data_IF_189832705238
#
_entry.id   IF_189832705238
#
_cell.length_a   1.000
_cell.length_b   1.000
_cell.length_c   1.000
_cell.angle_alpha   90.00
_cell.angle_beta   90.00
_cell.angle_gamma   90.00
#
_symmetry.space_group_name_H-M   'P 1'
#
loop_
_entity.id
_entity.type
_entity.pdbx_description
1 polymer ?
#
# COMPACT_ATOMS: atom_id res chain seq x y z
N UNK A 1 -0.97 12.61 5.71
CA UNK A 1 0.09 12.68 6.27
C UNK A 1 1.57 13.27 5.01
N UNK A 2 2.56 13.61 5.06
CA UNK A 2 3.32 13.91 3.99
C UNK A 2 4.28 12.94 4.63
N UNK A 3 4.78 11.93 3.59
CA UNK A 3 6.19 10.74 4.45
C UNK A 3 7.28 11.57 3.50
N UNK A 4 8.14 11.46 3.82
CA UNK A 4 9.19 11.87 3.71
C UNK A 4 10.21 10.87 2.91
N UNK A 5 11.16 11.41 1.69
CA UNK A 5 11.87 10.39 1.25
C UNK A 5 12.35 9.12 1.79
N UNK A 6 13.87 9.85 2.94
CA UNK A 6 13.86 9.07 4.26
C UNK A 6 13.10 8.04 4.68
N UNK A 7 11.87 7.76 5.11
CA UNK A 7 11.23 7.52 5.64
C UNK A 7 10.75 6.12 4.45
N UNK A 8 10.52 6.61 3.16
CA UNK A 8 10.12 5.68 2.20
C UNK A 8 11.27 4.75 2.13
N UNK A 9 12.61 5.46 1.65
CA UNK A 9 13.83 4.33 1.78
C UNK A 9 14.16 3.71 2.97
N UNK A 10 13.47 4.06 4.57
CA UNK A 10 13.59 3.48 5.60
C UNK A 10 13.16 2.12 5.28
N UNK A 11 11.92 2.07 4.70
CA UNK A 11 10.60 1.36 4.62
C UNK A 11 11.25 0.43 4.02
N UNK A 12 11.50 0.78 2.58
CA UNK A 12 11.81 -0.21 1.01
C UNK A 12 13.45 -1.12 1.84
N UNK A 13 14.22 -0.37 2.52
CA UNK A 13 15.02 -0.99 2.89
C UNK A 13 15.03 -2.31 3.91
N UNK A 14 13.55 -2.58 4.46
CA UNK A 14 13.40 -3.53 5.43
C UNK A 14 12.47 -4.61 4.64
N UNK A 15 12.96 -6.17 5.64
CA UNK A 15 12.31 -7.10 5.42
C UNK A 15 11.21 -6.93 5.03
N UNK A 16 10.90 -8.27 3.61
CA UNK A 16 9.29 -8.32 3.14
C UNK A 16 7.84 -8.49 4.19
N UNK A 17 8.19 -8.78 5.72
CA UNK A 17 7.11 -8.77 6.43
C UNK A 17 7.17 -8.23 7.05
N UNK A 18 8.07 -6.90 7.50
CA UNK A 18 8.19 -5.82 8.07
C UNK A 18 7.56 -4.71 7.47
N UNK A 19 7.70 -4.92 5.69
CA UNK A 19 7.20 -3.72 5.10
C UNK A 19 5.38 -3.85 4.95
N UNK A 20 5.05 -5.25 5.28
CA UNK A 20 3.70 -5.87 5.31
C UNK A 20 3.16 -5.01 5.86
N UNK A 21 3.84 -5.34 7.75
CA UNK A 21 3.58 -5.16 9.22
C UNK A 21 3.11 -3.16 9.08
N UNK A 22 4.39 -2.88 8.42
CA UNK A 22 4.13 -1.81 7.82
C UNK A 22 2.84 -1.06 7.50
N UNK A 23 2.72 -1.93 5.95
CA UNK A 23 1.64 -1.61 5.03
C UNK A 23 0.10 -1.47 5.63
N UNK A 24 -0.09 -2.69 6.82
CA UNK A 24 -0.95 -2.82 7.42
C UNK A 24 -1.15 -1.42 8.53
N UNK A 25 -0.67 -1.58 8.84
CA UNK A 25 -0.49 -0.24 10.73
C UNK A 25 -0.73 1.02 9.46
N UNK A 26 -0.19 1.62 8.40
CA UNK A 26 -0.57 2.53 7.80
C UNK A 26 -1.70 2.89 6.95
N UNK A 27 -2.35 1.23 6.36
CA UNK A 27 -4.12 1.61 5.67
C UNK A 27 -4.87 1.19 6.87
N UNK A 28 -4.72 1.11 7.94
CA UNK A 28 -5.54 1.02 8.96
C UNK A 28 -5.94 2.07 9.46
N UNK A 29 -4.29 3.22 10.13
CA UNK A 29 -4.75 4.45 10.41
C UNK A 29 -5.05 5.19 9.46
N UNK A 30 -5.30 5.68 8.43
CA UNK A 30 -5.52 6.54 7.09
C UNK A 30 -6.73 5.67 6.70
N UNK A 31 -7.28 4.42 7.12
CA UNK A 31 -8.17 4.49 6.17
C UNK A 31 -8.32 4.34 4.22
N UNK A 32 -7.09 4.45 3.84
CA UNK A 32 -6.57 4.73 2.67
C UNK A 32 -5.36 3.79 2.05
N UNK A 33 -6.27 3.67 0.58
CA UNK A 33 -5.69 2.50 -0.03
C UNK A 33 -5.08 3.06 -1.24
N UNK A 34 -3.64 3.10 -1.61
CA UNK A 34 -3.33 3.73 -3.26
C UNK A 34 -2.71 2.51 -4.32
N UNK A 35 -2.77 2.85 -5.46
CA UNK A 35 -2.87 1.96 -6.51
C UNK A 35 -2.66 3.07 -7.39
N UNK A 36 -2.07 2.15 -8.72
CA UNK A 36 -1.59 3.09 -10.28
C UNK A 36 -2.66 3.07 -11.50
N UNK A 37 -3.29 4.12 -12.03
CA UNK A 37 -4.05 3.78 -12.97
C UNK A 37 -3.98 4.74 -14.51
N UNK A 38 -3.61 4.31 -15.89
CA UNK A 38 -3.54 5.00 -16.81
C UNK A 38 -4.37 4.11 -17.81
N UNK A 39 -5.35 4.60 -18.09
CA UNK A 39 -6.38 3.95 -18.98
C UNK A 39 -7.00 2.57 -18.58
N UNK A 40 -6.51 2.46 -17.37
CA UNK A 40 -6.72 0.53 -16.56
C UNK A 40 -5.60 0.55 -15.42
N UNK A 41 -6.09 -0.03 -14.44
CA UNK A 41 -5.17 -0.57 -13.46
C UNK A 41 -3.92 -1.40 -13.65
N UNK A 42 -2.95 -0.73 -12.89
CA UNK A 42 -1.36 -1.60 -13.19
C UNK A 42 -2.00 -2.95 -12.45
N UNK A 43 -1.18 -3.78 -13.09
CA UNK A 43 -0.96 -5.20 -12.84
C UNK A 43 0.26 -5.70 -13.02
N UNK A 44 0.57 -6.37 -12.01
CA UNK A 44 1.76 -6.82 -12.48
C UNK A 44 1.74 -8.74 -12.34
N UNK A 45 2.71 -9.33 -13.16
CA UNK A 45 2.91 -10.62 -13.04
C UNK A 45 3.88 -11.66 -11.90
N UNK A 46 3.19 -12.62 -11.36
CA UNK A 46 4.17 -13.56 -11.10
C UNK A 46 5.13 -13.89 -11.30
N UNK A 47 5.89 -15.22 -11.01
CA UNK A 47 6.86 -16.01 -11.67
C UNK A 47 5.79 -17.42 -11.97
N UNK A 48 4.69 -17.51 -10.77
CA UNK A 48 4.02 -18.39 -11.49
C UNK A 48 3.10 -18.05 -12.32
N UNK A 49 3.53 -16.46 -13.14
CA UNK A 49 1.65 -16.21 -13.72
C UNK A 49 0.83 -15.79 -13.99
N UNK A 50 0.58 -15.46 -12.42
CA UNK A 50 -0.65 -14.88 -11.43
C UNK A 50 -0.69 -13.16 -12.13
N UNK A 51 -1.40 -12.77 -12.38
CA UNK A 51 -2.00 -11.45 -12.27
C UNK A 51 -1.93 -10.61 -10.37
N UNK A 52 -1.31 -10.32 -10.47
CA UNK A 52 -1.59 -9.39 -9.29
C UNK A 52 -1.52 -7.99 -9.41
N UNK A 53 -2.91 -7.51 -8.01
CA UNK A 53 -2.64 -6.07 -8.20
C UNK A 53 -1.50 -5.27 -6.88
N UNK A 54 -1.06 -5.06 -7.38
CA UNK A 54 -0.09 -3.97 -6.22
C UNK A 54 -0.65 -2.38 -5.90
N UNK A 55 -0.51 -2.56 -4.73
CA UNK A 55 -0.80 -1.44 -3.49
C UNK A 55 -0.21 -1.14 -2.71
N UNK A 56 -0.02 0.58 -2.15
CA UNK A 56 0.70 0.97 -1.85
C UNK A 56 0.07 1.64 -0.51
N UNK A 57 1.06 1.93 0.70
CA UNK A 57 0.06 2.26 2.11
C UNK A 57 0.29 3.93 1.65
N UNK A 58 0.12 4.79 1.10
CA UNK A 58 0.39 6.08 0.63
C UNK A 58 0.72 6.43 -1.05
N UNK A 59 0.31 7.97 -0.99
CA UNK A 59 0.41 8.44 -2.21
C UNK A 59 2.15 8.21 -2.67
N UNK A 60 2.87 8.56 -1.92
CA UNK A 60 4.22 8.95 -2.09
C UNK A 60 5.11 7.28 -2.69
N UNK A 61 4.57 6.90 -2.09
CA UNK A 61 5.10 4.95 -2.51
C UNK A 61 4.84 5.04 -4.13
N UNK A 62 3.13 4.94 -4.34
CA UNK A 62 2.92 4.80 -5.41
C UNK A 62 3.49 5.82 -6.66
N UNK A 63 3.81 7.02 -6.65
CA UNK A 63 4.31 7.59 -7.06
C UNK A 63 6.12 7.91 -7.57
N UNK A 64 6.35 6.77 -6.18
CA UNK A 64 8.16 6.36 -6.98
C UNK A 64 8.29 5.39 -8.00
N UNK A 65 7.00 4.07 -7.72
CA UNK A 65 6.83 3.60 -8.61
C UNK A 65 6.47 4.07 -9.90
N UNK A 66 5.77 4.77 -10.24
CA UNK A 66 5.29 5.29 -11.39
C UNK A 66 6.76 6.23 -12.50
N UNK A 67 7.85 6.58 -11.37
CA UNK A 67 9.03 7.33 -11.53
C UNK A 67 9.76 6.30 -12.07
N UNK A 68 9.35 5.01 -12.26
CA UNK A 68 10.61 3.85 -13.11
C UNK A 68 9.74 2.64 -13.59
N UNK A 69 8.83 1.80 -12.78
CA UNK A 69 8.98 0.52 -13.77
C UNK A 69 7.51 0.91 -13.84
N UNK A 70 6.58 1.67 -13.40
CA UNK A 70 5.24 2.10 -14.01
C UNK A 70 4.87 3.54 -15.01
N UNK A 71 6.01 3.78 -15.72
CA UNK A 71 6.23 5.46 -16.01
C UNK A 71 4.68 5.52 -16.85
N UNK A 72 4.26 6.74 -16.72
CA UNK A 72 3.04 7.76 -16.90
C UNK A 72 1.87 6.99 -16.48
N UNK A 73 1.94 5.96 -15.41
CA UNK A 73 0.52 5.71 -14.50
C UNK A 73 1.13 7.00 -13.29
N UNK A 74 -0.55 7.07 -12.83
CA UNK A 74 -0.89 8.29 -11.96
C UNK A 74 -1.22 7.41 -10.82
N UNK A 75 -0.99 8.24 -9.65
CA UNK A 75 -1.61 6.96 -8.45
C UNK A 75 -2.62 7.26 -7.79
N UNK A 76 -3.51 6.75 -7.42
CA UNK A 76 -5.01 6.77 -7.14
C UNK A 76 -5.39 6.02 -6.12
N UNK A 77 -6.31 6.68 -5.36
CA UNK A 77 -6.79 6.68 -4.01
C UNK A 77 -7.98 5.11 -4.62
N UNK A 78 -7.80 4.03 -4.28
CA UNK A 78 -8.32 2.72 -4.94
C UNK A 78 -9.86 2.82 -4.35
N UNK A 79 -10.14 3.37 -2.49
CA UNK A 79 -11.21 3.46 -1.96
C UNK A 79 -11.03 4.38 -1.07
N UNK A 80 -12.37 4.77 -0.52
CA UNK A 80 -12.63 6.38 0.33
C UNK A 80 -12.67 6.26 1.43
N UNK A 81 -12.99 4.80 1.51
CA UNK A 81 -13.20 4.84 3.42
C UNK A 81 -12.64 3.04 3.52
N UNK A 82 -11.67 2.00 3.47
CA UNK A 82 -10.84 1.37 3.60
C UNK A 82 -11.70 0.74 5.35
N UNK A 83 -12.76 -0.49 5.47
CA UNK A 83 -12.85 -0.68 6.43
C UNK A 83 -12.40 -2.56 7.09
N UNK A 84 -11.32 -2.75 6.39
CA UNK A 84 -11.02 -3.89 6.48
C UNK A 84 -10.76 -4.53 7.69
N UNK A 85 -10.60 -3.81 8.56
CA UNK A 85 -10.68 -3.97 10.19
C UNK A 85 -12.54 -4.07 10.80
N UNK A 86 -13.30 -4.03 10.29
CA UNK A 86 -14.37 -4.05 10.41
C UNK A 86 -15.19 -5.38 11.26
N UNK A 87 -14.66 -6.29 10.20
CA UNK A 87 -14.96 -7.98 9.95
C UNK A 87 -14.12 -8.73 10.72
N UNK A 88 -12.91 -8.56 11.24
CA UNK A 88 -12.17 -8.80 12.06
C UNK A 88 -12.18 -8.70 13.59
N UNK A 89 -12.56 -10.28 14.01
CA UNK A 89 -12.83 -10.15 15.62
C UNK A 89 -11.48 -9.60 16.64
N UNK A 90 -12.03 -9.36 17.76
CA UNK A 90 -10.92 -8.26 18.41
C UNK A 90 -9.74 -8.68 18.83
N UNK A 91 -9.27 -10.47 18.82
CA UNK A 91 -8.47 -11.03 19.18
C UNK A 91 -7.40 -11.23 18.25
N UNK A 92 -7.51 -10.58 16.71
CA UNK A 92 -6.90 -11.18 15.83
C UNK A 92 -6.09 -9.35 15.67
N UNK A 93 -7.12 -8.24 15.70
CA UNK A 93 -6.67 -6.92 16.31
C UNK A 93 -5.36 -6.48 16.89
N UNK A 94 -5.60 -7.44 18.08
CA UNK A 94 -4.25 -6.79 19.35
C UNK A 94 -2.94 -6.37 18.43
N UNK A 95 -2.48 -6.98 16.78
CA UNK A 95 -1.64 -5.94 16.29
C UNK A 95 -1.58 -4.42 16.44
N UNK A 96 -2.92 -3.97 16.93
CA UNK A 96 -3.60 -3.09 16.62
C UNK A 96 -4.13 -2.03 17.56
N UNK A 97 -4.21 -1.61 18.38
CA UNK A 97 -4.88 -1.08 19.24
C UNK A 97 -5.81 0.25 18.70
N UNK A 98 -6.96 0.36 18.67
CA UNK A 98 -7.42 2.02 18.53
C UNK A 98 -7.54 2.41 19.32
N UNK A 99 -6.69 4.05 18.86
CA UNK A 99 -6.89 4.84 19.63
C UNK A 99 -8.18 5.44 19.71
#
# INVERSE_FOLDING_TARGET
MRISQKQIDAVIALEGTKRYKHFIKVIADTQEVWGLYKDGWALAGTEDNQKVFPVWPAKEYAELCAENEWVGYEPYRVCRRLNILRDYSDEKTNLYPRN
#
